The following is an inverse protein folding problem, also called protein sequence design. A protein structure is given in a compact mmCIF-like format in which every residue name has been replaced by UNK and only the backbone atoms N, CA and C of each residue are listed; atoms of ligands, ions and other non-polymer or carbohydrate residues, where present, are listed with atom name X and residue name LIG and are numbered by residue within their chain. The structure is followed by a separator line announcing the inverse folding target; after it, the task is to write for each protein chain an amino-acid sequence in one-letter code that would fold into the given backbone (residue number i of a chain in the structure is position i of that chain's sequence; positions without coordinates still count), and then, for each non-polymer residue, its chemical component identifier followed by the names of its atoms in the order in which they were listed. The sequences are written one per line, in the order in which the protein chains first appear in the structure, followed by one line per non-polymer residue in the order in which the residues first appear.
data_IF_081222100619
#
_entry.id   IF_081222100619
#
_cell.length_a   1.000
_cell.length_b   1.000
_cell.length_c   1.000
_cell.angle_alpha   90.00
_cell.angle_beta   90.00
_cell.angle_gamma   90.00
#
_symmetry.space_group_name_H-M   'P 1'
#
loop_
_entity.id
_entity.type
_entity.pdbx_description
1 polymer ?
#
# COMPACT_ATOMS: atom_id res chain seq x y z
N UNK A 1 40.20 75.94 -2.85
CA UNK A 1 39.23 75.10 -2.70
C UNK A 1 38.65 75.09 -3.32
N UNK A 2 38.25 73.67 -4.37
CA UNK A 2 38.84 72.47 -3.79
C UNK A 2 38.15 71.07 -5.29
N UNK A 3 39.01 70.36 -5.15
CA UNK A 3 38.55 69.52 -5.95
C UNK A 3 37.33 68.24 -5.93
N UNK A 4 36.75 68.02 -6.42
CA UNK A 4 35.88 66.51 -6.97
C UNK A 4 35.15 66.25 -8.56
N UNK A 5 36.26 65.04 -8.60
CA UNK A 5 35.68 64.20 -9.62
C UNK A 5 34.95 63.18 -9.29
N UNK A 6 33.80 62.73 -9.63
CA UNK A 6 33.64 61.10 -10.03
C UNK A 6 32.03 60.44 -10.25
N UNK A 7 32.26 59.94 -11.51
CA UNK A 7 31.27 59.29 -12.11
C UNK A 7 30.70 57.92 -11.22
N UNK A 8 29.38 57.91 -11.05
CA UNK A 8 28.71 56.54 -10.66
C UNK A 8 27.86 56.33 -12.14
N UNK A 9 27.46 54.86 -12.25
CA UNK A 9 27.18 54.37 -13.53
C UNK A 9 25.43 54.14 -12.31
N UNK A 10 24.30 53.37 -13.28
CA UNK A 10 23.48 52.96 -12.61
C UNK A 10 23.47 51.57 -12.23
N UNK A 11 23.44 51.34 -11.29
CA UNK A 11 23.33 49.65 -10.86
C UNK A 11 21.59 48.42 -11.44
N UNK A 12 22.69 48.06 -12.02
CA UNK A 12 21.62 46.64 -12.76
C UNK A 12 20.80 45.90 -11.27
N UNK A 13 19.76 45.79 -11.69
CA UNK A 13 18.62 45.00 -10.73
C UNK A 13 18.44 43.78 -11.12
N UNK A 14 19.36 43.27 -11.44
CA UNK A 14 18.97 41.43 -11.69
C UNK A 14 20.30 40.87 -10.87
N UNK A 15 20.25 40.03 -9.81
CA UNK A 15 20.19 38.74 -9.69
C UNK A 15 19.06 37.51 -8.63
N UNK A 16 18.24 38.50 -7.84
CA UNK A 16 17.38 38.35 -7.22
C UNK A 16 16.01 37.41 -7.61
N UNK A 17 15.62 37.73 -8.69
CA UNK A 17 14.63 37.36 -9.51
C UNK A 17 14.69 35.96 -9.82
N UNK A 18 15.78 35.32 -10.59
CA UNK A 18 16.02 34.68 -11.37
C UNK A 18 16.63 33.02 -9.90
N UNK A 19 16.84 33.87 -9.37
CA UNK A 19 16.91 32.71 -8.04
C UNK A 19 15.92 32.59 -7.01
N UNK A 20 14.56 33.27 -7.23
CA UNK A 20 13.43 33.26 -6.57
C UNK A 20 12.57 32.00 -7.92
N UNK A 21 12.98 32.29 -9.48
CA UNK A 21 12.58 31.19 -10.18
C UNK A 21 12.94 29.91 -10.31
N UNK A 22 14.18 29.47 -9.49
CA UNK A 22 15.14 28.45 -9.46
C UNK A 22 14.63 27.98 -8.43
N UNK A 23 14.28 28.70 -7.35
CA UNK A 23 13.50 27.77 -5.64
C UNK A 23 12.34 27.39 -6.25
N UNK A 24 11.66 28.16 -7.37
CA UNK A 24 10.03 27.74 -7.27
C UNK A 24 10.32 26.71 -8.08
N UNK A 25 10.99 26.37 -9.30
CA UNK A 25 10.80 25.32 -9.78
C UNK A 25 11.55 24.12 -8.89
N UNK A 26 12.15 24.24 -7.61
CA UNK A 26 12.33 22.85 -6.58
C UNK A 26 11.46 22.51 -6.11
N UNK A 27 10.43 23.46 -6.10
CA UNK A 27 8.98 23.27 -5.06
C UNK A 27 7.91 22.80 -5.85
N UNK A 28 7.76 23.26 -7.24
CA UNK A 28 7.04 22.51 -7.97
C UNK A 28 7.04 21.17 -8.44
N UNK A 29 7.94 20.35 -7.78
CA UNK A 29 7.92 18.78 -8.04
C UNK A 29 7.22 18.51 -6.09
N UNK A 30 6.18 19.37 -5.81
CA UNK A 30 4.98 19.03 -4.94
C UNK A 30 4.28 17.96 -5.88
N UNK A 31 4.23 17.14 -5.72
CA UNK A 31 3.59 15.74 -6.37
C UNK A 31 2.06 15.77 -6.77
N UNK A 32 1.64 15.91 -7.86
CA UNK A 32 0.96 15.76 -8.73
C UNK A 32 0.62 14.35 -7.77
N UNK A 33 -1.12 14.24 -7.55
CA UNK A 33 -1.54 13.14 -7.01
C UNK A 33 -1.38 12.35 -8.43
N UNK A 34 -0.14 10.85 -8.41
CA UNK A 34 -0.02 10.44 -9.86
C UNK A 34 -1.39 9.83 -10.88
N UNK A 35 -1.71 10.53 -11.55
CA UNK A 35 -2.84 9.94 -12.09
C UNK A 35 -2.11 8.28 -12.38
N UNK A 36 -2.28 7.44 -11.79
CA UNK A 36 -1.73 5.73 -11.43
C UNK A 36 -0.83 4.95 -12.39
N UNK A 37 0.28 4.46 -12.41
CA UNK A 37 0.84 4.19 -13.50
C UNK A 37 0.45 3.48 -14.32
N UNK A 38 0.18 3.33 -15.53
CA UNK A 38 -0.69 2.65 -16.84
C UNK A 38 -0.60 1.21 -16.86
N UNK A 39 0.70 0.94 -16.30
CA UNK A 39 1.20 -0.43 -16.25
C UNK A 39 0.80 -1.06 -15.27
N UNK A 40 0.59 -0.43 -14.00
CA UNK A 40 0.06 -1.06 -12.79
C UNK A 40 -1.46 -1.46 -12.77
N UNK A 41 -2.34 -0.54 -13.66
CA UNK A 41 -3.70 -0.61 -14.04
C UNK A 41 -3.65 -1.94 -14.67
N UNK A 42 -3.05 -2.63 -15.59
CA UNK A 42 -3.23 -3.48 -16.76
C UNK A 42 -2.52 -5.08 -15.80
N UNK A 43 -2.32 -4.39 -14.83
CA UNK A 43 -1.95 -6.24 -13.93
C UNK A 43 -2.35 -5.75 -13.08
N UNK A 44 -3.22 -5.04 -12.35
CA UNK A 44 -4.01 -5.16 -11.03
C UNK A 44 -4.65 -6.29 -10.88
N UNK A 45 -5.66 -6.51 -11.82
CA UNK A 45 -6.96 -7.86 -11.90
C UNK A 45 -5.82 -8.80 -11.42
N UNK A 46 -4.44 -9.22 -11.88
CA UNK A 46 -4.05 -10.66 -11.74
C UNK A 46 -3.09 -11.25 -10.21
N UNK A 47 -3.43 -9.90 -9.44
CA UNK A 47 -2.47 -9.82 -7.85
C UNK A 47 -3.68 -10.53 -6.96
N UNK A 48 -4.62 -10.55 -7.14
CA UNK A 48 -5.41 -11.20 -6.18
C UNK A 48 -5.95 -10.57 -5.28
N UNK A 49 -5.08 -11.13 -4.13
CA UNK A 49 -5.09 -10.36 -2.48
C UNK A 49 -4.15 -9.10 -2.36
N UNK A 50 -3.21 -9.01 -3.24
CA UNK A 50 -2.41 -8.03 -3.22
C UNK A 50 -2.78 -7.07 -4.27
N UNK A 51 -4.02 -6.92 -4.63
CA UNK A 51 -4.23 -5.87 -5.43
C UNK A 51 -4.53 -4.65 -4.84
N UNK A 52 -4.50 -3.10 -5.29
CA UNK A 52 -4.70 -2.47 -4.48
C UNK A 52 -5.92 -1.84 -4.59
N UNK A 53 -6.85 -1.04 -3.39
CA UNK A 53 -8.23 -0.82 -3.32
C UNK A 53 -8.80 0.11 -4.14
N UNK A 54 -8.35 1.01 -5.42
CA UNK A 54 -7.91 1.92 -5.92
C UNK A 54 -8.06 1.25 -7.71
N UNK A 55 -7.03 0.32 -7.24
CA UNK A 55 -7.01 -0.84 -8.63
C UNK A 55 -8.43 -1.61 -9.19
N UNK A 56 -8.86 -2.17 -7.88
CA UNK A 56 -10.27 -2.99 -7.66
C UNK A 56 -11.82 -2.51 -7.64
N UNK A 57 -11.23 -0.52 -7.29
CA UNK A 57 -12.59 0.41 -7.51
C UNK A 57 -11.65 1.43 -7.56
N UNK A 58 -11.52 1.25 -9.37
CA UNK A 58 -11.20 3.10 -9.73
C UNK A 58 -11.28 4.90 -9.30
N UNK A 59 -12.68 4.69 -9.19
CA UNK A 59 -13.48 5.52 -8.54
C UNK A 59 -12.59 6.02 -7.49
N UNK A 60 -11.94 5.24 -6.62
CA UNK A 60 -11.02 5.86 -5.35
C UNK A 60 -9.94 6.86 -6.11
N UNK A 61 -9.55 6.91 -7.13
CA UNK A 61 -8.67 7.69 -7.84
C UNK A 61 -8.95 8.85 -8.21
N UNK A 62 -10.22 9.12 -8.55
CA UNK A 62 -11.06 10.07 -8.52
C UNK A 62 -11.16 11.01 -7.61
N UNK A 63 -12.32 10.33 -6.18
CA UNK A 63 -12.27 10.83 -5.03
C UNK A 63 -12.12 9.46 -4.22
N UNK A 64 -11.50 9.61 -3.39
CA UNK A 64 -11.01 8.72 -2.38
C UNK A 64 -11.83 8.97 -1.24
N UNK A 65 -12.84 9.83 -0.90
CA UNK A 65 -13.67 10.09 0.20
C UNK A 65 -15.29 10.44 -0.10
N UNK A 66 -15.16 10.51 -1.64
CA UNK A 66 -16.67 10.47 -2.13
C UNK A 66 -17.74 9.06 -1.87
N UNK A 67 -18.65 9.00 -1.26
CA UNK A 67 -19.60 8.00 -1.34
C UNK A 67 -20.25 7.69 -2.02
N UNK A 68 -20.10 6.06 -2.10
CA UNK A 68 -21.22 6.20 -3.57
C UNK A 68 -22.17 4.64 -3.42
N UNK A 69 -23.26 5.63 -3.45
CA UNK A 69 -24.19 4.80 -2.74
C UNK A 69 -25.04 4.15 -4.13
N UNK A 70 -25.72 3.14 -3.90
CA UNK A 70 -26.40 2.55 -4.77
C UNK A 70 -27.59 2.97 -5.43
N UNK A 71 -27.73 2.85 -6.85
CA UNK A 71 -28.40 3.65 -7.44
C UNK A 71 -29.98 3.50 -7.77
N UNK A 72 -30.42 2.21 -7.01
CA UNK A 72 -31.68 1.38 -6.63
C UNK A 72 -32.10 1.68 -5.60
N UNK A 73 -31.48 2.16 -4.40
CA UNK A 73 -31.35 2.24 -2.97
C UNK A 73 -32.17 3.97 -3.59
N UNK A 74 -33.59 4.12 -3.30
CA UNK A 74 -34.08 5.74 -3.64
C UNK A 74 -33.63 6.43 -2.05
N UNK A 75 -32.93 7.20 -2.15
CA UNK A 75 -32.49 8.26 -0.73
C UNK A 75 -34.18 8.57 -0.06
N UNK A 76 -33.96 8.37 0.93
CA UNK A 76 -34.93 9.15 1.73
C UNK A 76 -36.27 7.83 2.22
N UNK A 77 -36.34 6.68 1.08
CA UNK A 77 -37.02 5.67 1.62
C UNK A 77 -36.75 5.04 2.56
N UNK A 78 -35.52 4.60 3.19
CA UNK A 78 -35.07 3.38 4.01
C UNK A 78 -34.12 4.62 4.74
N UNK A 79 -34.36 4.28 6.35
CA UNK A 79 -33.23 4.49 7.41
C UNK A 79 -32.24 3.74 7.88
N UNK A 80 -31.29 3.63 7.68
CA UNK A 80 -30.12 2.75 8.21
C UNK A 80 -30.39 3.32 9.81
N UNK A 81 -30.35 1.62 10.12
CA UNK A 81 -30.61 1.38 11.87
C UNK A 81 -29.52 0.35 12.59
N UNK A 82 -28.85 0.09 11.59
CA UNK A 82 -27.33 -0.74 11.89
C UNK A 82 -26.40 -0.69 10.22
N UNK A 83 -24.84 -0.87 11.04
CA UNK A 83 -23.95 -1.09 9.94
C UNK A 83 -23.34 -2.04 10.92
N UNK A 84 -22.95 -3.39 9.78
CA UNK A 84 -22.09 -4.44 10.16
C UNK A 84 -21.21 -4.69 8.96
N UNK A 85 -19.81 -4.47 9.14
CA UNK A 85 -18.96 -4.24 8.04
C UNK A 85 -17.57 -5.44 8.64
N UNK A 86 -17.28 -6.06 7.38
CA UNK A 86 -15.93 -6.98 7.76
C UNK A 86 -14.85 -6.10 6.87
N UNK A 87 -13.93 -6.00 7.45
CA UNK A 87 -12.92 -4.93 6.69
C UNK A 87 -11.32 -5.53 6.97
N UNK A 88 -10.61 -5.73 5.50
CA UNK A 88 -9.46 -6.38 5.74
C UNK A 88 -8.78 -4.82 5.90
N UNK A 89 -7.66 -5.65 6.91
CA UNK A 89 -6.11 -4.15 7.03
C UNK A 89 -6.14 -3.22 5.46
N UNK A 90 -5.57 -2.29 5.96
CA UNK A 90 -5.31 -1.41 4.81
C UNK A 90 -3.93 -1.86 4.16
N UNK A 91 -3.04 -1.54 2.80
CA UNK A 91 -1.84 -1.69 2.41
C UNK A 91 -0.79 -2.04 2.91
N UNK A 92 -0.01 -2.67 2.83
CA UNK A 92 1.61 -3.17 4.44
C UNK A 92 2.29 -3.63 3.14
N UNK A 93 3.31 -3.07 3.80
CA UNK A 93 4.91 -4.34 3.37
C UNK A 93 5.27 -5.55 3.16
N UNK A 94 5.72 -6.06 2.48
CA UNK A 94 5.86 -7.67 2.18
C UNK A 94 6.02 -8.41 3.48
N UNK A 95 5.91 -9.71 3.90
CA UNK A 95 6.53 -10.10 5.51
C UNK A 95 7.79 -10.59 4.84
N UNK A 96 8.51 -10.53 6.39
CA UNK A 96 9.98 -11.26 6.30
C UNK A 96 9.84 -12.46 4.75
N UNK A 97 9.95 -13.19 5.18
CA UNK A 97 9.56 -14.82 4.15
C UNK A 97 9.76 -14.41 2.45
N UNK A 98 8.64 -13.54 2.32
CA UNK A 98 8.67 -12.89 1.07
C UNK A 98 10.07 -11.64 0.66
N UNK A 99 10.34 -10.24 1.95
CA UNK A 99 11.70 -9.81 1.88
C UNK A 99 12.93 -11.03 1.63
N UNK A 100 13.36 -11.70 2.69
CA UNK A 100 14.28 -12.76 2.10
C UNK A 100 14.36 -13.29 0.85
N UNK A 101 13.60 -14.04 0.58
CA UNK A 101 13.12 -14.06 -0.80
C UNK A 101 13.96 -13.55 -1.82
N UNK A 102 12.81 -11.89 -1.69
CA UNK A 102 13.75 -11.00 -3.17
C UNK A 102 15.31 -10.66 -2.71
N UNK A 103 15.76 -10.78 -1.76
CA UNK A 103 17.24 -10.54 -1.37
C UNK A 103 17.72 -12.06 -1.97
N UNK A 104 17.49 -12.69 -1.47
CA UNK A 104 17.89 -14.30 -2.60
C UNK A 104 18.19 -13.82 -3.79
N UNK A 105 17.16 -13.37 -4.73
CA UNK A 105 17.11 -13.12 -5.93
C UNK A 105 18.05 -12.24 -6.53
N UNK A 106 17.81 -10.68 -5.39
CA UNK A 106 19.32 -9.78 -5.83
C UNK A 106 20.58 -10.45 -5.61
N UNK A 107 20.70 -11.14 -4.56
CA UNK A 107 22.10 -11.57 -4.59
C UNK A 107 22.80 -12.41 -5.67
N UNK A 108 21.84 -13.58 -6.27
CA UNK A 108 21.64 -14.41 -7.56
C UNK A 108 22.02 -13.71 -8.77
N UNK A 109 21.60 -12.65 -8.66
CA UNK A 109 21.66 -11.28 -10.03
C UNK A 109 23.10 -10.58 -10.01
N UNK A 110 23.39 -10.12 -8.45
CA UNK A 110 24.89 -9.79 -8.48
C UNK A 110 26.00 -10.62 -8.65
N UNK A 111 25.69 -11.66 -8.63
CA UNK A 111 26.75 -12.79 -8.59
C UNK A 111 27.09 -13.67 -10.20
N UNK A 112 25.96 -13.03 -10.91
CA UNK A 112 25.89 -13.70 -12.44
C UNK A 112 26.86 -13.27 -12.81
N UNK A 113 27.55 -14.02 -13.83
CA UNK A 113 28.67 -13.91 -14.58
C UNK A 113 28.08 -13.02 -16.01
N UNK A 114 28.30 -11.81 -15.93
CA UNK A 114 28.01 -11.00 -17.13
C UNK A 114 28.51 -11.09 -18.78
N UNK A 115 27.31 -11.93 -19.05
CA UNK A 115 27.65 -12.81 -20.83
C UNK A 115 27.80 -11.40 -21.44
N UNK A 116 28.25 -11.17 -22.56
CA UNK A 116 28.01 -9.96 -23.72
C UNK A 116 26.67 -9.67 -24.15
N UNK A 117 25.96 -8.70 -24.05
CA UNK A 117 24.98 -8.42 -24.42
C UNK A 117 24.17 -8.48 -22.69
N UNK A 118 24.60 -8.41 -21.73
CA UNK A 118 23.65 -8.71 -20.30
C UNK A 118 22.27 -8.09 -20.41
N UNK A 119 21.73 -8.96 -20.07
CA UNK A 119 19.93 -8.28 -19.39
C UNK A 119 20.08 -7.12 -18.55
N UNK A 120 19.66 -6.18 -19.28
CA UNK A 120 19.15 -4.90 -18.65
C UNK A 120 18.20 -4.81 -17.61
N UNK A 121 17.05 -5.68 -17.36
CA UNK A 121 16.09 -6.10 -16.79
C UNK A 121 16.87 -6.66 -15.39
N UNK A 122 17.90 -7.64 -15.52
CA UNK A 122 18.66 -7.97 -14.70
C UNK A 122 19.69 -7.28 -13.89
N UNK A 123 20.03 -6.47 -14.57
CA UNK A 123 21.25 -4.89 -14.01
C UNK A 123 20.27 -4.19 -13.30
N UNK A 124 18.94 -3.79 -13.98
CA UNK A 124 17.93 -3.14 -12.94
C UNK A 124 17.52 -3.65 -11.53
N UNK A 125 17.21 -5.17 -11.98
CA UNK A 125 16.84 -5.75 -10.55
C UNK A 125 17.92 -6.00 -9.43
N UNK A 126 19.02 -6.05 -9.75
CA UNK A 126 20.35 -6.42 -9.14
C UNK A 126 20.69 -5.55 -8.32
N UNK A 127 20.54 -3.81 -8.95
CA UNK A 127 20.83 -2.85 -8.29
C UNK A 127 19.45 -2.35 -7.64
N UNK A 128 18.02 -2.44 -7.31
CA UNK A 128 17.03 -2.14 -7.27
C UNK A 128 17.42 -2.31 -5.64
N UNK A 129 16.95 -0.87 -5.20
CA UNK A 129 16.88 -0.88 -3.47
C UNK A 129 16.12 -1.21 -3.22
N UNK A 130 15.67 -2.30 -2.17
CA UNK A 130 14.88 -2.68 -1.08
C UNK A 130 14.56 -1.97 0.05
N UNK A 131 13.71 -0.84 -0.35
CA UNK A 131 13.72 0.38 0.71
C UNK A 131 12.99 -0.49 2.08
N UNK A 132 12.95 -1.89 1.90
CA UNK A 132 12.06 -2.19 3.61
C UNK A 132 12.98 -3.33 4.01
N UNK A 133 13.25 -3.45 5.11
CA UNK A 133 13.42 -4.33 5.95
C UNK A 133 13.23 -5.59 6.67
N UNK A 134 13.58 -6.84 6.76
CA UNK A 134 12.70 -7.15 7.63
C UNK A 134 12.06 -7.27 8.86
N UNK A 135 12.45 -6.27 9.29
CA UNK A 135 11.83 -5.66 10.29
C UNK A 135 10.47 -5.14 10.65
N UNK A 136 10.27 -4.64 8.95
CA UNK A 136 8.69 -4.41 8.82
C UNK A 136 7.90 -5.27 8.18
N UNK A 137 8.02 -6.78 8.68
CA UNK A 137 7.45 -7.86 8.39
C UNK A 137 5.87 -7.90 8.52
N UNK A 138 5.27 -7.52 7.62
CA UNK A 138 3.65 -7.54 6.83
C UNK A 138 3.40 -5.98 7.92
N UNK A 139 3.89 -4.90 8.62
CA UNK A 139 3.68 -3.91 9.31
C UNK A 139 2.54 -2.93 8.13
N UNK A 140 1.65 -2.23 8.50
CA UNK A 140 0.88 -1.10 7.54
C UNK A 140 1.72 -0.11 7.17
N UNK A 141 1.67 0.53 6.15
CA UNK A 141 1.96 1.29 5.60
C UNK A 141 1.49 2.51 5.41
N UNK A 142 1.57 3.99 5.25
CA UNK A 142 1.41 5.32 5.56
C UNK A 142 0.27 4.87 4.12
N UNK A 143 0.58 4.43 3.15
CA UNK A 143 -1.53 3.92 2.21
C UNK A 143 -2.14 3.55 2.52
N UNK A 144 -1.80 2.26 3.66
CA UNK A 144 -2.61 1.54 4.35
C UNK A 144 -3.53 2.10 5.56
N UNK A 145 -2.53 3.20 5.87
CA UNK A 145 -3.47 3.81 7.13
C UNK A 145 -4.26 5.06 6.42
N UNK A 146 -3.94 5.49 5.19
CA UNK A 146 -4.66 5.88 4.05
C UNK A 146 -6.14 5.90 3.61
N UNK A 147 -5.85 4.19 3.69
CA UNK A 147 -6.56 3.67 2.59
C UNK A 147 -7.96 3.24 3.87
N UNK A 148 -7.55 3.09 5.23
CA UNK A 148 -8.61 3.43 6.21
C UNK A 148 -9.34 4.38 6.48
N UNK A 149 -8.59 5.37 6.88
CA UNK A 149 -9.23 6.93 6.75
C UNK A 149 -10.04 7.01 6.03
N UNK A 150 -9.95 7.57 4.96
CA UNK A 150 -10.85 7.30 3.43
C UNK A 150 -11.81 6.81 3.50
N UNK A 151 -11.64 5.21 4.19
CA UNK A 151 -13.16 4.32 4.29
C UNK A 151 -13.83 5.01 5.42
N UNK A 152 -12.96 5.50 6.41
CA UNK A 152 -14.06 5.88 7.79
C UNK A 152 -14.91 7.17 7.22
N UNK A 153 -13.97 7.91 6.25
CA UNK A 153 -15.01 9.53 5.80
C UNK A 153 -16.35 8.57 4.53
N UNK A 154 -15.57 7.50 3.75
CA UNK A 154 -16.86 7.17 2.78
C UNK A 154 -17.93 6.89 3.99
N UNK A 155 -18.49 5.67 5.02
CA UNK A 155 -18.91 5.12 5.35
C UNK A 155 -19.88 6.44 6.34
N UNK A 156 -19.08 7.03 7.21
CA UNK A 156 -19.57 8.86 7.50
C UNK A 156 -20.58 9.01 6.68
N UNK A 157 -20.09 9.51 5.38
CA UNK A 157 -20.98 10.11 4.51
C UNK A 157 -21.80 9.34 3.77
N UNK A 158 -22.03 7.97 3.68
CA UNK A 158 -23.10 7.07 3.79
C UNK A 158 -24.00 7.10 4.24
N UNK A 159 -23.26 7.11 5.72
CA UNK A 159 -24.41 6.57 6.56
C UNK A 159 -24.32 7.55 8.00
N UNK A 160 -24.97 8.36 7.56
CA UNK A 160 -24.72 9.92 8.36
C UNK A 160 -25.03 10.46 9.87
N UNK A 161 -26.52 9.56 10.29
CA UNK A 161 -26.96 9.15 10.91
C UNK A 161 -25.96 8.33 12.14
N UNK A 162 -25.98 7.22 11.28
CA UNK A 162 -24.83 6.25 12.39
C UNK A 162 -23.80 6.25 12.89
N UNK A 163 -23.01 7.70 12.03
CA UNK A 163 -22.14 7.90 12.13
C UNK A 163 -22.01 9.65 12.59
N UNK A 164 -23.23 9.74 13.46
CA UNK A 164 -23.36 11.02 14.10
C UNK A 164 -21.95 10.93 15.39
N UNK A 165 -21.99 12.26 15.82
CA UNK A 165 -21.08 12.34 16.91
C UNK A 165 -21.66 11.97 18.28
N UNK A 166 -23.30 12.07 18.41
CA UNK A 166 -23.55 11.51 18.90
C UNK A 166 -24.03 9.86 19.42
N UNK A 167 -23.47 9.37 18.15
CA UNK A 167 -23.68 7.82 18.32
C UNK A 167 -21.87 7.22 18.35
N UNK A 168 -20.82 8.12 18.55
CA UNK A 168 -19.16 7.75 18.55
C UNK A 168 -18.65 6.69 19.23
N UNK A 169 -19.81 6.85 20.56
CA UNK A 169 -19.40 6.19 21.85
C UNK A 169 -20.17 5.04 21.63
N UNK A 170 -21.17 4.49 20.36
CA UNK A 170 -21.75 3.36 20.49
C UNK A 170 -20.84 2.76 19.17
N UNK A 171 -20.12 3.26 18.43
CA UNK A 171 -18.86 2.57 17.39
C UNK A 171 -18.24 1.37 18.40
N UNK A 172 -18.52 0.02 17.57
CA UNK A 172 -17.45 -1.29 17.94
C UNK A 172 -16.93 -1.52 16.95
N UNK A 173 -15.38 -1.21 17.42
CA UNK A 173 -13.91 -1.91 16.07
C UNK A 173 -13.99 -3.39 17.19
N UNK A 174 -14.03 -4.45 16.56
CA UNK A 174 -13.25 -5.46 16.99
C UNK A 174 -12.19 -5.98 15.65
N UNK A 175 -11.30 -6.28 16.40
CA UNK A 175 -9.64 -6.56 15.87
C UNK A 175 -9.37 -7.90 15.79
N UNK A 176 -8.35 -8.57 14.99
CA UNK A 176 -7.16 -9.65 15.63
C UNK A 176 -5.78 -8.67 15.92
N UNK A 177 -5.20 -9.92 16.89
CA UNK A 177 -4.19 -9.56 16.82
C UNK A 177 -2.87 -8.97 16.77
N UNK A 178 -2.91 -8.95 15.22
CA UNK A 178 -2.37 -8.70 14.02
C UNK A 178 -2.20 -7.47 13.73
N UNK A 179 -0.39 -6.48 14.39
CA UNK A 179 -0.07 -5.54 14.65
C UNK A 179 -1.10 -4.58 12.90
N UNK A 180 -0.87 -4.90 11.68
CA UNK A 180 -1.63 -4.83 10.74
C UNK A 180 -3.15 -4.21 10.72
N UNK A 181 -4.00 -5.41 11.84
CA UNK A 181 -4.84 -4.96 11.42
C UNK A 181 -5.39 -4.20 12.35
N UNK A 182 -4.60 -3.73 13.88
CA UNK A 182 -4.78 -2.73 14.78
C UNK A 182 -4.76 -1.77 14.24
N UNK A 183 -3.70 -1.06 13.51
CA UNK A 183 -2.81 -0.10 13.02
C UNK A 183 -4.11 0.41 12.25
N UNK A 184 -5.09 -0.89 11.28
CA UNK A 184 -5.48 -0.23 10.45
C UNK A 184 -7.38 0.25 10.97
N UNK A 185 -7.32 -0.39 12.39
CA UNK A 185 -8.67 0.18 13.17
C UNK A 185 -8.25 1.37 13.65
N UNK A 186 -6.91 1.79 14.38
CA UNK A 186 -6.96 2.65 14.66
C UNK A 186 -6.60 4.32 13.57
N UNK A 187 -6.49 3.77 12.30
CA UNK A 187 -6.09 4.39 11.51
C UNK A 187 -7.80 5.13 10.74
N UNK A 188 -8.29 3.98 10.84
CA UNK A 188 -10.09 4.30 10.76
C UNK A 188 -10.77 5.21 11.56
N UNK A 189 -10.40 4.91 13.13
CA UNK A 189 -10.93 5.64 14.19
C UNK A 189 -10.35 7.06 14.40
N UNK A 190 -8.72 7.26 13.75
CA UNK A 190 -8.39 8.80 13.38
C UNK A 190 -9.14 9.90 12.10
N UNK A 191 -9.92 8.86 11.27
CA UNK A 191 -10.31 9.31 9.73
C UNK A 191 -11.84 10.19 10.46
N UNK A 192 -12.29 9.21 11.60
CA UNK A 192 -13.60 9.45 12.12
C UNK A 192 -13.40 10.74 13.02
N UNK A 193 -12.11 10.67 13.76
CA UNK A 193 -12.02 11.47 14.79
C UNK A 193 -12.14 13.33 13.98
N UNK A 194 -11.32 12.83 12.94
CA UNK A 194 -10.55 14.25 11.72
C UNK A 194 -11.92 14.80 11.02
N UNK A 195 -12.71 13.77 10.99
CA UNK A 195 -14.33 14.43 10.44
C UNK A 195 -15.23 15.13 11.54
N UNK A 196 -15.27 14.90 12.86
CA UNK A 196 -15.59 15.67 13.80
C UNK A 196 -15.44 16.71 14.41
N UNK A 197 -13.79 16.84 14.14
CA UNK A 197 -12.87 17.63 14.66
C UNK A 197 -11.85 18.54 13.46
N UNK A 198 -12.32 18.91 12.69
CA UNK A 198 -11.29 18.86 11.53
C UNK A 198 -10.60 20.50 11.90
N UNK A 199 -9.26 20.13 11.31
CA UNK A 199 -8.13 20.99 11.77
C UNK A 199 -7.52 21.02 13.09
N UNK A 200 -7.46 19.73 13.97
CA UNK A 200 -6.90 19.02 14.55
C UNK A 200 -6.71 17.99 14.83
N UNK A 201 -5.01 17.76 15.20
CA UNK A 201 -4.31 16.92 15.31
C UNK A 201 -5.39 15.63 15.88
N UNK A 202 -5.17 14.00 15.37
CA UNK A 202 -5.90 13.20 15.99
C UNK A 202 -5.11 12.84 17.60
N UNK A 203 -5.77 12.82 18.61
CA UNK A 203 -5.41 11.84 20.27
C UNK A 203 -4.99 10.70 19.59
N UNK A 204 -3.77 9.86 20.63
CA UNK A 204 -4.03 8.47 20.86
C UNK A 204 -5.38 8.46 20.64
N UNK A 205 -5.33 6.79 20.12
CA UNK A 205 -6.68 6.39 20.03
C UNK A 205 -7.49 5.68 21.54
N UNK A 206 -6.61 5.67 22.65
CA UNK A 206 -6.71 5.44 23.84
C UNK A 206 -7.55 6.15 24.62
N UNK A 207 -7.28 7.54 23.81
CA UNK A 207 -7.84 8.68 24.67
C UNK A 207 -9.22 9.20 23.67
N UNK A 208 -9.68 8.51 22.52
CA UNK A 208 -10.86 8.89 22.01
C UNK A 208 -12.02 8.44 22.88
N UNK A 209 -12.69 9.05 22.71
CA UNK A 209 -14.45 8.86 23.49
C UNK A 209 -14.66 7.54 23.00
N UNK A 210 -14.62 6.83 21.68
CA UNK A 210 -15.19 5.47 21.53
C UNK A 210 -14.44 4.39 22.05
N UNK A 211 -13.05 4.77 22.46
CA UNK A 211 -12.31 4.15 22.89
C UNK A 211 -11.40 3.08 22.12
N UNK A 212 -10.25 2.67 22.35
CA UNK A 212 -9.38 1.51 21.34
C UNK A 212 -9.59 0.60 20.75
N UNK A 213 -9.73 -0.07 19.62
CA UNK A 213 -10.27 -1.11 18.91
C UNK A 213 -9.91 -2.12 20.14
N UNK A 214 -10.89 -3.06 19.85
CA UNK A 214 -11.17 -4.64 21.09
C UNK A 214 -10.56 -5.38 20.31
N UNK A 215 -9.40 -6.36 20.32
CA UNK A 215 -8.69 -6.93 20.14
C UNK A 215 -9.35 -8.39 21.15
N UNK A 216 -10.09 -9.54 19.86
CA UNK A 216 -10.51 -10.70 19.72
C UNK A 216 -10.40 -11.88 18.46
N UNK A 217 -9.20 -12.78 18.65
CA UNK A 217 -8.93 -13.27 17.78
C UNK A 217 -9.62 -14.42 17.49
N UNK A 218 -10.82 -14.67 18.63
CA UNK A 218 -11.50 -15.73 18.16
C UNK A 218 -12.48 -15.49 17.39
N UNK A 219 -13.30 -14.66 17.77
CA UNK A 219 -13.96 -13.79 16.22
C UNK A 219 -13.25 -13.84 14.86
N UNK A 220 -12.16 -12.62 15.06
CA UNK A 220 -11.44 -12.66 13.79
C UNK A 220 -10.40 -13.30 13.10
N UNK A 221 -10.27 -14.53 13.62
CA UNK A 221 -9.64 -15.03 13.25
C UNK A 221 -9.62 -17.06 13.82
N UNK A 222 -11.15 -17.09 13.87
CA UNK A 222 -11.50 -18.24 14.47
C UNK A 222 -11.06 -19.64 13.63
N UNK A 223 -10.38 -19.21 12.85
CA UNK A 223 -9.39 -20.79 12.00
C UNK A 223 -8.63 -21.10 12.82
N UNK A 224 -7.61 -19.98 13.33
CA UNK A 224 -6.45 -20.33 14.26
C UNK A 224 -6.85 -21.42 15.97
N UNK A 225 -8.09 -21.24 15.93
CA UNK A 225 -8.80 -21.87 16.92
C UNK A 225 -9.12 -23.59 16.72
N UNK A 226 -9.49 -23.79 15.32
CA UNK A 226 -9.95 -24.88 15.36
C UNK A 226 -8.92 -26.16 14.95
N UNK A 227 -8.85 -26.88 15.56
CA UNK A 227 -8.13 -27.94 15.67
C UNK A 227 -7.96 -28.89 14.19
N UNK A 228 -9.45 -28.97 13.49
CA UNK A 228 -9.51 -29.77 12.13
C UNK A 228 -8.26 -29.24 11.37
N UNK A 229 -8.90 -27.46 11.05
CA UNK A 229 -7.98 -26.87 10.06
C UNK A 229 -6.89 -26.73 10.44
N UNK A 230 -5.88 -26.56 11.75
CA UNK A 230 -4.41 -26.63 12.29
C UNK A 230 -4.06 -28.15 11.89
N UNK A 231 -4.67 -28.88 11.92
CA UNK A 231 -4.00 -30.41 11.99
C UNK A 231 -3.98 -30.26 10.42
N UNK A 232 -5.06 -30.46 9.88
CA UNK A 232 -5.07 -31.11 8.50
C UNK A 232 -5.20 -30.37 7.85
N UNK A 233 -4.82 -29.22 7.41
CA UNK A 233 -4.19 -28.06 6.93
C UNK A 233 -3.25 -27.26 6.93
N UNK A 234 -3.38 -26.14 8.31
CA UNK A 234 -1.82 -25.58 8.41
C UNK A 234 -0.82 -26.28 8.78
N UNK A 235 -0.93 -27.63 9.10
CA UNK A 235 0.20 -28.11 9.57
C UNK A 235 0.79 -29.27 8.92
N UNK A 236 -0.26 -29.25 7.54
CA UNK A 236 -0.04 -30.52 6.80
C UNK A 236 0.40 -30.01 5.30
N UNK A 237 1.65 -30.46 4.98
CA UNK A 237 1.74 -30.12 3.86
C UNK A 237 1.66 -30.37 2.80
N UNK A 238 1.01 -31.61 2.84
CA UNK A 238 0.05 -31.84 1.51
C UNK A 238 -0.94 -31.41 1.57
N UNK A 239 -1.80 -30.67 2.30
CA UNK A 239 -2.74 -30.07 2.55
C UNK A 239 -3.37 -29.23 1.08
N UNK A 240 -1.84 -28.73 0.65
CA UNK A 240 -2.02 -27.42 -0.24
C UNK A 240 -1.78 -28.31 -1.69
N UNK A 241 -2.36 -29.57 -2.46
CA UNK A 241 -2.06 -30.15 -3.14
C UNK A 241 -2.45 -29.34 -4.77
N UNK A 242 -3.26 -28.78 -4.79
CA UNK A 242 -3.61 -27.55 -6.10
C UNK A 242 -2.52 -26.92 -6.24
N UNK A 243 -1.95 -25.97 -5.03
CA UNK A 243 -0.66 -25.04 -5.24
C UNK A 243 0.32 -25.68 -5.69
N UNK A 244 0.38 -27.16 -4.82
CA UNK A 244 1.50 -27.67 -5.33
C UNK A 244 1.86 -28.44 -6.96
N UNK A 245 0.52 -28.84 -7.21
CA UNK A 245 0.43 -29.40 -8.41
C UNK A 245 0.87 -28.23 -9.61
N UNK A 246 0.31 -26.60 -9.10
CA UNK A 246 0.21 -25.55 -10.30
C UNK A 246 1.49 -25.02 -10.09
N UNK A 247 2.33 -25.52 -8.65
CA UNK A 247 3.82 -24.55 -8.96
C UNK A 247 5.07 -25.60 -9.65
N UNK A 248 4.75 -26.65 -9.82
CA UNK A 248 5.15 -27.89 -10.11
C UNK A 248 4.79 -28.00 -12.07
N UNK A 249 3.78 -27.89 -12.45
CA UNK A 249 2.73 -27.83 -13.07
C UNK A 249 3.68 -27.17 -14.73
N UNK A 250 3.56 -27.35 -16.10
CA UNK A 250 3.40 -26.89 -17.21
C UNK A 250 3.54 -25.66 -17.45
N UNK A 251 2.58 -24.89 -16.77
CA UNK A 251 2.20 -22.92 -17.03
C UNK A 251 3.52 -22.62 -16.09
N UNK A 252 3.93 -22.91 -14.92
CA UNK A 252 4.47 -22.37 -13.89
C UNK A 252 5.84 -22.29 -14.20
N UNK A 253 6.57 -23.91 -15.13
CA UNK A 253 7.40 -23.94 -15.71
C UNK A 253 7.83 -23.09 -16.67
N UNK A 254 6.92 -23.09 -17.58
CA UNK A 254 7.31 -21.89 -18.49
C UNK A 254 7.62 -20.60 -18.25
N UNK A 255 7.02 -20.49 -17.55
CA UNK A 255 7.18 -18.53 -16.14
C UNK A 255 8.53 -19.25 -15.85
N UNK A 256 8.94 -20.19 -15.38
CA UNK A 256 10.52 -20.09 -15.03
C UNK A 256 11.26 -20.09 -15.97
N UNK A 257 11.17 -20.87 -16.96
CA UNK A 257 12.29 -20.98 -18.26
C UNK A 257 12.20 -19.41 -19.04
N UNK A 258 11.28 -19.19 -19.21
CA UNK A 258 11.03 -17.45 -19.24
C UNK A 258 11.72 -16.63 -19.02
N UNK A 259 11.29 -16.20 -17.58
CA UNK A 259 12.25 -15.72 -16.63
C UNK A 259 13.72 -16.13 -16.24
N UNK A 260 13.78 -17.59 -16.30
CA UNK A 260 15.40 -17.59 -16.07
C UNK A 260 16.41 -16.87 -17.45
N UNK A 261 15.44 -17.01 -19.05
CA UNK A 261 16.84 -16.69 -19.82
C UNK A 261 16.37 -15.04 -20.19
N UNK A 262 14.89 -14.32 -19.69
CA UNK A 262 15.58 -13.02 -19.49
C UNK A 262 16.32 -12.42 -18.53
N UNK A 263 16.40 -13.27 -17.77
CA UNK A 263 17.34 -12.49 -16.04
C UNK A 263 18.87 -13.19 -16.34
N UNK A 264 19.00 -14.15 -17.57
CA UNK A 264 20.22 -14.57 -18.00
C UNK A 264 20.56 -15.42 -16.66
N UNK A 265 19.99 -16.16 -16.03
CA UNK A 265 20.48 -17.39 -14.39
C UNK A 265 20.06 -18.54 -15.15
N UNK A 266 20.87 -19.44 -14.43
CA UNK A 266 20.30 -20.83 -14.49
C UNK A 266 18.99 -21.11 -13.97
N UNK A 267 18.33 -22.34 -14.53
CA UNK A 267 16.64 -22.33 -14.14
C UNK A 267 16.28 -22.98 -13.12
N UNK A 268 17.27 -24.02 -12.69
CA UNK A 268 17.39 -24.38 -11.35
C UNK A 268 17.89 -23.40 -10.21
N UNK A 269 18.86 -22.39 -10.81
CA UNK A 269 18.22 -21.34 -9.38
C UNK A 269 17.08 -20.29 -9.31
N UNK A 270 15.88 -21.11 -9.81
CA UNK A 270 14.66 -20.01 -9.45
C UNK A 270 13.90 -21.59 -9.10
N UNK A 271 12.54 -20.97 -8.32
CA UNK A 271 11.85 -21.19 -8.27
C UNK A 271 10.84 -20.47 -8.02
N UNK A 272 9.49 -21.43 -8.29
CA UNK A 272 7.88 -20.52 -8.25
C UNK A 272 7.95 -19.39 -7.08
N UNK A 273 8.37 -19.93 -5.74
CA UNK A 273 8.41 -19.09 -4.48
C UNK A 273 9.42 -17.59 -4.98
N UNK A 274 10.13 -17.77 -5.69
CA UNK A 274 10.86 -16.64 -6.38
C UNK A 274 10.04 -15.61 -7.05
N UNK A 275 9.29 -16.93 -8.08
CA UNK A 275 8.68 -16.00 -8.81
C UNK A 275 7.21 -15.24 -7.87
N UNK A 276 6.55 -16.12 -6.98
CA UNK A 276 5.12 -15.24 -6.35
C UNK A 276 5.83 -14.27 -5.68
N UNK A 277 7.35 -14.32 -5.13
CA UNK A 277 7.51 -13.67 -4.39
C UNK A 277 7.80 -12.03 -4.74
N UNK A 278 8.04 -12.26 -6.33
CA UNK A 278 8.82 -10.92 -6.77
C UNK A 278 6.85 -10.20 -7.98
N UNK A 279 6.42 -11.06 -8.18
CA UNK A 279 5.08 -11.21 -9.14
C UNK A 279 4.10 -9.96 -8.38
N UNK A 280 3.69 -9.37 -7.37
CA UNK A 280 3.17 -8.33 -6.68
C UNK A 280 3.95 -7.35 -6.47
N UNK A 281 5.14 -7.67 -6.23
CA UNK A 281 6.35 -6.05 -6.21
C UNK A 281 5.58 -4.69 -6.48
N UNK A 282 5.29 -5.07 -8.29
CA UNK A 282 4.83 -3.85 -8.69
C UNK A 282 3.61 -3.29 -7.92
N UNK A 283 2.39 -3.88 -7.53
CA UNK A 283 1.36 -3.56 -6.88
C UNK A 283 2.21 -2.96 -5.16
N UNK A 284 2.97 -3.35 -4.62
CA UNK A 284 3.67 -2.83 -3.09
C UNK A 284 4.21 -1.50 -3.39
N UNK A 285 5.23 -1.24 -4.46
CA UNK A 285 5.93 -0.19 -5.18
C UNK A 285 5.53 0.34 -5.17
N UNK A 286 4.42 0.75 -6.23
CA UNK A 286 3.41 1.73 -6.50
C UNK A 286 2.46 2.41 -5.51
N UNK A 287 2.11 1.34 -4.42
CA UNK A 287 1.51 1.65 -3.39
C UNK A 287 2.09 2.33 -2.48
N UNK A 288 3.84 1.98 -2.27
CA UNK A 288 4.80 2.91 -1.58
C UNK A 288 5.31 4.39 -2.14
N UNK A 289 4.33 4.67 -3.16
CA UNK A 289 4.99 5.77 -4.00
C UNK A 289 6.18 5.54 -4.63
N UNK A 290 6.46 4.64 -4.53
CA UNK A 290 8.31 4.48 -4.76
C UNK A 290 8.68 4.57 -6.35
N UNK A 291 7.54 4.47 -7.27
CA UNK A 291 7.79 4.15 -8.85
C UNK A 291 7.91 5.44 -9.07
N UNK A 292 8.11 7.00 -8.51
CA UNK A 292 7.97 8.07 -9.03
C UNK A 292 9.91 8.18 -9.35
N UNK A 293 10.50 7.33 -9.54
CA UNK A 293 11.56 7.64 -9.50
C UNK A 293 12.37 7.09 -11.28
#
# INVERSE_FOLDING_TARGET
MLRGARSHLPASVAPAAVLAAALLSSFARCSLPGRGDPVASVLSPYFGTKTRYEDANPWLLVDPVAPRRDPELLAGTCTPVQLVALIRHGTRYPTTKQIRKLKQLQGLLQTRESRDGGSQVAAALAEWPLWYGDWMDGQLVEKGRQDMRQLALRLAALFPDLFSRENYDRLRLITSSKHRCVDSSAAFLQGLWQHYHPGLPPPDVSDMECGPPRINDKLMRFFDHCEKFLTDVERNETALYHVEAFKTGPEMQKVLKKVAATLQVPMNSLNAGNIHAVFPLHSVLSSLEVLNV
#
